data_IF_845723565714
#
_entry.id   IF_845723565714
#
_cell.length_a   1.000
_cell.length_b   1.000
_cell.length_c   1.000
_cell.angle_alpha   90.00
_cell.angle_beta   90.00
_cell.angle_gamma   90.00
#
_symmetry.space_group_name_H-M   'P 1'
#
loop_
_entity.id
_entity.type
_entity.pdbx_description
1 polymer ?
2 non-polymer ?
3 non-polymer ?
4 water ?
#
# COMPACT_ATOMS: atom_id res chain seq x y z
N UNK A 3 -11.19 18.55 0.80
CA UNK A 3 -10.60 19.63 0.01
C UNK A 3 -9.35 19.23 -0.77
N UNK A 4 -9.10 17.92 -0.85
CA UNK A 4 -8.04 17.42 -1.71
C UNK A 4 -8.55 17.28 -3.15
N UNK A 5 -9.87 17.15 -3.29
CA UNK A 5 -10.49 17.01 -4.60
C UNK A 5 -10.08 15.74 -5.32
N UNK A 6 -9.86 14.67 -4.56
CA UNK A 6 -9.42 13.41 -5.15
C UNK A 6 -10.55 12.39 -5.21
N UNK A 7 -10.39 11.39 -6.07
CA UNK A 7 -11.40 10.36 -6.23
C UNK A 7 -11.35 9.31 -5.11
N UNK A 8 -10.17 8.75 -4.86
CA UNK A 8 -10.05 7.63 -3.92
C UNK A 8 -9.83 8.07 -2.47
N UNK A 9 -10.68 7.61 -1.55
CA UNK A 9 -10.56 7.98 -0.14
C UNK A 9 -9.29 7.42 0.50
N UNK A 10 -8.82 8.10 1.54
CA UNK A 10 -7.86 7.51 2.48
C UNK A 10 -8.60 7.21 3.79
N UNK A 11 -8.05 6.29 4.57
CA UNK A 11 -8.73 5.75 5.76
C UNK A 11 -7.90 5.95 7.02
N UNK A 12 -8.56 6.22 8.15
CA UNK A 12 -7.84 6.34 9.41
C UNK A 12 -7.57 4.96 10.00
N UNK A 13 -6.86 4.92 11.12
CA UNK A 13 -6.44 3.65 11.71
C UNK A 13 -7.59 2.82 12.27
N UNK A 14 -8.76 3.42 12.43
CA UNK A 14 -9.94 2.66 12.86
C UNK A 14 -10.64 2.00 11.68
N UNK A 15 -10.23 2.36 10.46
CA UNK A 15 -10.83 1.79 9.27
C UNK A 15 -11.89 2.67 8.63
N UNK A 16 -12.03 3.90 9.12
CA UNK A 16 -13.05 4.81 8.61
C UNK A 16 -12.48 5.76 7.55
N UNK A 17 -13.17 5.90 6.41
CA UNK A 17 -12.68 6.85 5.40
C UNK A 17 -12.77 8.29 5.89
N UNK A 18 -11.78 9.11 5.54
CA UNK A 18 -11.77 10.51 5.95
C UNK A 18 -12.80 11.30 5.15
N UNK A 19 -13.19 10.76 4.00
CA UNK A 19 -14.21 11.35 3.13
C UNK A 19 -14.67 10.29 2.14
N UNK A 20 -15.76 10.55 1.43
CA UNK A 20 -16.25 9.63 0.42
C UNK A 20 -16.92 8.39 0.99
N UNK A 21 -17.19 7.41 0.13
CA UNK A 21 -17.80 6.16 0.57
C UNK A 21 -16.73 5.08 0.77
N UNK A 22 -16.89 4.25 1.80
CA UNK A 22 -15.98 3.12 1.96
C UNK A 22 -16.14 2.12 0.82
N UNK A 23 -15.08 1.38 0.51
CA UNK A 23 -15.17 0.29 -0.44
C UNK A 23 -14.45 -0.89 0.18
N UNK A 24 -14.79 -2.10 -0.23
CA UNK A 24 -14.17 -3.27 0.36
C UNK A 24 -12.89 -3.61 -0.38
N UNK A 25 -11.97 -4.29 0.30
CA UNK A 25 -10.78 -4.78 -0.38
C UNK A 25 -11.09 -6.10 -1.08
N UNK A 26 -10.33 -6.40 -2.12
CA UNK A 26 -10.51 -7.63 -2.88
C UNK A 26 -10.25 -8.82 -1.96
N UNK A 27 -11.05 -9.89 -2.08
CA UNK A 27 -10.90 -11.06 -1.21
C UNK A 27 -9.54 -11.73 -1.32
N UNK A 28 -8.86 -11.55 -2.45
CA UNK A 28 -7.56 -12.16 -2.66
C UNK A 28 -6.42 -11.16 -2.53
N UNK A 29 -6.73 -9.95 -2.06
CA UNK A 29 -5.66 -9.02 -1.73
C UNK A 29 -4.89 -9.51 -0.51
N UNK A 30 -3.60 -9.18 -0.43
CA UNK A 30 -2.80 -9.48 0.75
C UNK A 30 -3.16 -8.59 1.95
N UNK A 31 -3.95 -7.54 1.70
CA UNK A 31 -4.50 -6.75 2.79
C UNK A 31 -5.75 -7.43 3.33
N UNK A 32 -5.73 -7.74 4.62
CA UNK A 32 -6.84 -8.42 5.28
C UNK A 32 -7.43 -7.50 6.32
N UNK A 33 -8.67 -7.08 6.09
CA UNK A 33 -9.36 -6.18 7.00
C UNK A 33 -10.59 -6.88 7.57
N UNK A 34 -10.98 -6.52 8.80
CA UNK A 34 -10.37 -5.51 9.66
C UNK A 34 -9.04 -5.97 10.28
N UNK A 35 -8.15 -5.02 10.55
CA UNK A 35 -6.88 -5.32 11.21
C UNK A 35 -6.44 -4.05 11.92
N UNK A 36 -5.84 -4.20 13.11
CA UNK A 36 -5.37 -3.05 13.88
C UNK A 36 -4.08 -2.50 13.28
N UNK A 37 -3.88 -1.20 13.42
CA UNK A 37 -2.60 -0.59 13.05
C UNK A 37 -2.41 0.70 13.81
N UNK A 38 -1.19 1.24 13.77
CA UNK A 38 -0.97 2.60 14.22
C UNK A 38 -0.36 2.79 15.59
N UNK A 39 0.43 1.83 16.05
CA UNK A 39 1.20 2.04 17.28
C UNK A 39 2.38 2.99 17.03
N UNK A 40 2.82 3.08 15.78
CA UNK A 40 3.87 4.02 15.43
C UNK A 40 4.08 4.13 13.94
N UNK A 41 4.86 5.13 13.53
CA UNK A 41 5.27 5.26 12.14
C UNK A 41 6.67 4.69 12.07
N UNK A 42 6.79 3.48 11.54
CA UNK A 42 8.08 2.80 11.54
C UNK A 42 8.51 2.46 10.12
N UNK A 43 9.52 3.17 9.62
CA UNK A 43 10.02 2.89 8.27
C UNK A 43 10.86 1.64 8.23
N UNK A 44 10.89 1.01 7.06
CA UNK A 44 11.75 -0.15 6.87
C UNK A 44 12.30 -0.13 5.45
N UNK A 45 12.86 -1.25 4.99
CA UNK A 45 13.47 -1.30 3.66
C UNK A 45 12.83 -2.42 2.85
N UNK A 46 13.07 -2.41 1.53
CA UNK A 46 12.48 -3.40 0.63
C UNK A 46 12.90 -4.82 1.03
N UNK A 47 14.18 -4.99 1.34
CA UNK A 47 14.72 -6.30 1.67
C UNK A 47 14.12 -6.86 2.96
N UNK A 48 13.73 -5.96 3.87
CA UNK A 48 13.27 -6.36 5.19
C UNK A 48 11.77 -6.18 5.45
N UNK A 49 10.96 -6.11 4.40
CA UNK A 49 9.52 -5.96 4.57
C UNK A 49 8.98 -7.07 5.47
N UNK A 50 8.06 -6.72 6.37
CA UNK A 50 7.50 -7.74 7.26
C UNK A 50 6.74 -8.82 6.49
N UNK A 51 6.62 -9.99 7.11
CA UNK A 51 5.97 -11.12 6.47
C UNK A 51 4.71 -11.48 7.22
N UNK A 52 3.86 -12.27 6.57
CA UNK A 52 2.65 -12.76 7.21
C UNK A 52 2.99 -13.37 8.56
N UNK A 53 2.25 -12.96 9.59
CA UNK A 53 2.47 -13.47 10.94
C UNK A 53 3.29 -12.56 11.84
N UNK A 54 3.93 -11.55 11.27
CA UNK A 54 4.81 -10.70 12.06
C UNK A 54 4.09 -9.74 13.02
N UNK A 55 2.78 -9.59 12.91
CA UNK A 55 2.11 -8.63 13.79
C UNK A 55 2.04 -9.11 15.23
N UNK A 56 2.15 -10.42 15.43
CA UNK A 56 2.06 -10.99 16.76
C UNK A 56 3.20 -10.52 17.66
N UNK A 57 4.43 -10.64 17.16
CA UNK A 57 5.62 -10.34 17.95
C UNK A 57 6.27 -9.01 17.61
N UNK A 58 5.94 -8.44 16.46
CA UNK A 58 6.68 -7.27 15.99
C UNK A 58 8.13 -7.66 15.71
N UNK A 59 9.03 -6.68 15.76
CA UNK A 59 10.44 -6.96 15.49
C UNK A 59 11.33 -5.92 16.16
N UNK A 60 12.62 -5.94 15.83
CA UNK A 60 13.57 -5.07 16.52
C UNK A 60 13.35 -3.58 16.24
N UNK A 61 12.55 -3.25 15.22
CA UNK A 61 12.23 -1.85 14.93
C UNK A 61 11.01 -1.36 15.71
N UNK A 62 10.22 -2.29 16.23
CA UNK A 62 9.00 -1.95 16.94
C UNK A 62 7.84 -2.80 16.46
N UNK A 63 6.62 -2.42 16.82
CA UNK A 63 5.42 -3.14 16.37
C UNK A 63 5.34 -3.23 14.85
N UNK A 64 4.68 -4.28 14.37
CA UNK A 64 4.45 -4.50 12.95
C UNK A 64 2.95 -4.67 12.73
N UNK A 65 2.39 -3.94 11.77
CA UNK A 65 1.01 -4.20 11.35
C UNK A 65 0.92 -4.70 9.91
N UNK A 66 1.95 -4.45 9.10
CA UNK A 66 1.91 -4.89 7.72
C UNK A 66 2.88 -4.13 6.84
N UNK A 67 2.69 -4.23 5.53
CA UNK A 67 3.53 -3.53 4.57
C UNK A 67 2.78 -2.30 4.06
N UNK A 68 3.42 -1.13 4.14
CA UNK A 68 2.88 0.11 3.56
C UNK A 68 3.91 0.67 2.60
N UNK A 69 3.47 1.26 1.50
CA UNK A 69 4.40 1.84 0.53
C UNK A 69 3.83 3.12 -0.07
N UNK A 70 4.72 4.05 -0.39
CA UNK A 70 4.34 5.25 -1.13
C UNK A 70 5.50 5.57 -2.06
N UNK A 71 5.24 6.39 -3.09
CA UNK A 71 6.33 6.74 -4.01
C UNK A 71 7.54 7.34 -3.29
N UNK A 72 8.71 7.14 -3.89
CA UNK A 72 9.96 7.46 -3.22
C UNK A 72 11.06 6.54 -3.70
N UNK A 73 10.95 5.23 -3.41
CA UNK A 73 9.89 4.60 -2.62
C UNK A 73 10.16 4.71 -1.13
N UNK A 74 9.10 4.74 -0.32
CA UNK A 74 9.23 4.70 1.13
C UNK A 74 8.37 3.56 1.64
N UNK A 75 8.95 2.75 2.52
CA UNK A 75 8.27 1.58 3.09
C UNK A 75 8.08 1.73 4.59
N UNK A 76 6.96 1.23 5.10
CA UNK A 76 6.71 1.20 6.55
C UNK A 76 6.26 -0.19 6.96
N UNK A 77 6.51 -0.55 8.21
CA UNK A 77 5.97 -1.78 8.80
C UNK A 77 4.80 -1.48 9.74
N UNK A 78 4.63 -0.21 10.10
CA UNK A 78 3.44 0.27 10.80
C UNK A 78 3.29 1.75 10.46
N UNK A 79 2.07 2.26 10.54
CA UNK A 79 1.80 3.64 10.16
C UNK A 79 0.57 4.10 10.91
N UNK A 80 0.58 5.36 11.35
CA UNK A 80 -0.47 5.91 12.21
C UNK A 80 -1.50 6.76 11.48
N UNK A 81 -1.05 7.46 10.44
CA UNK A 81 -1.89 8.41 9.72
C UNK A 81 -2.79 7.78 8.68
N UNK A 82 -3.49 8.60 7.88
CA UNK A 82 -4.40 8.03 6.88
C UNK A 82 -3.65 7.24 5.81
N UNK A 83 -4.25 6.15 5.33
CA UNK A 83 -3.67 5.33 4.27
C UNK A 83 -4.69 4.96 3.20
N UNK A 84 -4.20 4.57 2.03
CA UNK A 84 -5.07 3.98 1.01
C UNK A 84 -5.30 2.52 1.32
N UNK A 85 -6.55 2.07 1.17
CA UNK A 85 -6.85 0.63 1.18
C UNK A 85 -6.88 0.08 -0.26
N UNK A 86 -6.95 0.98 -1.25
CA UNK A 86 -6.89 0.58 -2.66
C UNK A 86 -5.93 1.51 -3.37
N UNK A 87 -5.22 0.99 -4.37
CA UNK A 87 -4.32 1.82 -5.17
C UNK A 87 -5.11 2.92 -5.88
N UNK A 88 -4.71 4.19 -5.69
CA UNK A 88 -5.45 5.29 -6.33
C UNK A 88 -5.03 5.46 -7.78
N UNK A 89 -5.75 4.77 -8.67
CA UNK A 89 -5.38 4.69 -10.08
C UNK A 89 -5.39 6.05 -10.80
N UNK A 90 -6.07 7.03 -10.20
CA UNK A 90 -6.05 8.41 -10.71
C UNK A 90 -4.64 8.98 -10.73
N UNK A 91 -3.75 8.39 -9.94
CA UNK A 91 -2.37 8.86 -9.85
C UNK A 91 -1.38 7.85 -10.43
N UNK A 92 -1.90 6.91 -11.21
CA UNK A 92 -1.05 5.96 -11.92
C UNK A 92 -1.11 6.21 -13.42
N UNK A 93 -0.08 5.78 -14.13
CA UNK A 93 -0.09 5.85 -15.59
C UNK A 93 0.68 4.66 -16.15
N UNK A 94 0.59 4.44 -17.46
CA UNK A 94 1.29 3.31 -18.08
C UNK A 94 2.79 3.38 -17.86
N UNK A 95 3.37 2.26 -17.44
CA UNK A 95 4.81 2.19 -17.20
C UNK A 95 5.51 1.61 -18.41
N UNK A 96 6.78 1.97 -18.59
CA UNK A 96 7.60 1.35 -19.61
C UNK A 96 8.31 0.16 -18.97
N UNK A 97 9.26 -0.42 -19.70
CA UNK A 97 9.90 -1.66 -19.27
C UNK A 97 10.73 -1.49 -18.00
N UNK A 98 10.68 -2.49 -17.13
CA UNK A 98 11.50 -2.48 -15.93
C UNK A 98 12.41 -3.71 -15.92
N UNK A 99 13.72 -3.47 -15.82
CA UNK A 99 14.72 -4.54 -15.92
C UNK A 99 14.62 -5.55 -14.77
N UNK A 100 14.43 -5.04 -13.55
CA UNK A 100 14.44 -5.88 -12.35
C UNK A 100 13.31 -5.42 -11.44
N UNK A 101 12.43 -6.33 -11.03
CA UNK A 101 11.35 -5.99 -10.09
C UNK A 101 11.37 -6.87 -8.84
N UNK A 102 10.76 -6.38 -7.76
CA UNK A 102 10.46 -7.21 -6.60
C UNK A 102 8.96 -7.14 -6.35
N UNK A 103 8.28 -8.28 -6.39
CA UNK A 103 6.85 -8.33 -6.10
C UNK A 103 6.65 -8.29 -4.59
N UNK A 104 5.78 -7.41 -4.11
CA UNK A 104 5.65 -7.24 -2.66
C UNK A 104 4.27 -7.55 -2.09
N UNK A 105 3.27 -7.75 -2.95
CA UNK A 105 1.94 -8.06 -2.48
C UNK A 105 0.91 -8.06 -3.58
N UNK A 106 -0.36 -8.11 -3.18
CA UNK A 106 -1.48 -8.00 -4.11
C UNK A 106 -2.44 -6.97 -3.56
N UNK A 107 -2.70 -5.93 -4.34
CA UNK A 107 -3.52 -4.81 -3.89
C UNK A 107 -4.81 -4.70 -4.69
N UNK A 108 -5.84 -4.17 -4.04
CA UNK A 108 -7.08 -3.83 -4.72
C UNK A 108 -6.83 -2.49 -5.41
N UNK A 109 -7.24 -2.38 -6.67
CA UNK A 109 -7.21 -1.08 -7.33
C UNK A 109 -8.46 -0.28 -7.00
N UNK A 110 -8.40 1.03 -7.26
CA UNK A 110 -9.57 1.88 -7.08
C UNK A 110 -10.68 1.50 -8.06
N UNK A 111 -10.34 0.64 -9.02
CA UNK A 111 -11.32 0.09 -9.95
C UNK A 111 -11.92 -1.21 -9.42
N UNK A 112 -11.47 -1.63 -8.24
CA UNK A 112 -11.99 -2.82 -7.58
C UNK A 112 -11.31 -4.09 -8.03
N UNK A 113 -10.35 -3.97 -8.94
CA UNK A 113 -9.70 -5.14 -9.50
C UNK A 113 -8.45 -5.52 -8.71
N UNK A 114 -7.99 -6.76 -8.86
CA UNK A 114 -6.80 -7.22 -8.13
C UNK A 114 -5.52 -7.02 -8.93
N UNK A 115 -4.52 -6.39 -8.32
CA UNK A 115 -3.23 -6.15 -8.97
C UNK A 115 -2.09 -6.71 -8.16
N UNK A 116 -1.11 -7.32 -8.83
CA UNK A 116 0.18 -7.54 -8.22
C UNK A 116 0.85 -6.18 -8.10
N UNK A 117 1.53 -5.93 -6.98
CA UNK A 117 2.27 -4.68 -6.80
C UNK A 117 3.76 -4.98 -6.70
N UNK A 118 4.57 -4.13 -7.33
CA UNK A 118 6.01 -4.37 -7.39
C UNK A 118 6.78 -3.10 -7.09
N UNK A 119 8.06 -3.27 -6.77
CA UNK A 119 9.00 -2.15 -6.74
C UNK A 119 9.99 -2.40 -7.86
N UNK A 120 10.11 -1.44 -8.77
CA UNK A 120 11.07 -1.52 -9.87
C UNK A 120 12.44 -1.03 -9.40
N UNK A 121 13.50 -1.56 -10.01
CA UNK A 121 14.85 -1.14 -9.66
C UNK A 121 15.06 0.37 -9.85
N UNK A 122 14.26 0.99 -10.72
CA UNK A 122 14.35 2.44 -10.92
C UNK A 122 13.65 3.25 -9.82
N UNK A 123 13.03 2.56 -8.86
CA UNK A 123 12.36 3.22 -7.75
C UNK A 123 10.85 3.29 -7.87
N UNK A 124 10.33 3.08 -9.07
CA UNK A 124 8.89 3.18 -9.31
C UNK A 124 8.09 2.07 -8.65
N UNK A 125 6.91 2.41 -8.15
CA UNK A 125 5.97 1.40 -7.68
C UNK A 125 5.08 0.98 -8.85
N UNK A 126 5.05 -0.31 -9.16
CA UNK A 126 4.34 -0.80 -10.34
C UNK A 126 3.15 -1.68 -9.99
N UNK A 127 2.14 -1.65 -10.85
CA UNK A 127 1.01 -2.58 -10.75
C UNK A 127 0.87 -3.38 -12.04
N UNK A 128 0.49 -4.65 -11.90
CA UNK A 128 0.11 -5.48 -13.05
C UNK A 128 -1.14 -6.26 -12.65
N UNK A 129 -2.12 -6.30 -13.54
CA UNK A 129 -3.35 -7.05 -13.28
C UNK A 129 -3.09 -8.51 -12.91
N UNK A 130 -3.96 -9.04 -12.06
CA UNK A 130 -4.00 -10.44 -11.62
C UNK A 130 -3.08 -10.72 -10.45
N UNK A 136 -0.08 -5.53 -19.23
CA UNK A 136 -0.02 -4.08 -19.04
C UNK A 136 0.44 -3.70 -17.63
N UNK A 137 1.41 -2.80 -17.54
CA UNK A 137 1.93 -2.37 -16.25
C UNK A 137 1.67 -0.88 -16.02
N UNK A 138 1.33 -0.53 -14.78
CA UNK A 138 1.11 0.86 -14.40
C UNK A 138 2.15 1.28 -13.38
N UNK A 139 2.48 2.57 -13.34
CA UNK A 139 3.41 3.08 -12.33
C UNK A 139 2.76 4.19 -11.53
N UNK A 140 3.13 4.30 -10.26
CA UNK A 140 2.57 5.33 -9.39
C UNK A 140 3.35 6.61 -9.62
N UNK A 141 2.78 7.53 -10.39
CA UNK A 141 3.52 8.71 -10.82
C UNK A 141 3.34 9.94 -9.94
N UNK A 142 2.23 9.99 -9.20
CA UNK A 142 1.93 11.15 -8.37
C UNK A 142 1.67 10.77 -6.93
N UNK A 143 2.58 11.17 -6.04
CA UNK A 143 2.40 10.98 -4.61
C UNK A 143 1.54 12.13 -4.08
N UNK A 144 0.31 12.21 -4.57
CA UNK A 144 -0.46 13.44 -4.38
C UNK A 144 -0.80 13.78 -2.93
N UNK A 145 -1.36 12.82 -2.20
CA UNK A 145 -1.78 13.08 -0.82
C UNK A 145 -0.69 12.75 0.19
N UNK A 146 0.41 12.16 -0.30
CA UNK A 146 1.49 11.70 0.57
C UNK A 146 0.99 10.70 1.63
N UNK A 147 -0.06 9.96 1.30
CA UNK A 147 -0.52 8.87 2.15
C UNK A 147 -0.06 7.56 1.53
N UNK A 148 0.45 6.63 2.36
CA UNK A 148 0.91 5.38 1.76
C UNK A 148 -0.25 4.41 1.46
N UNK A 149 0.02 3.41 0.62
CA UNK A 149 -0.93 2.33 0.36
C UNK A 149 -0.64 1.19 1.31
N UNK A 150 -1.69 0.71 1.98
CA UNK A 150 -1.58 -0.44 2.85
C UNK A 150 -1.63 -1.67 1.97
N UNK A 151 -0.48 -2.33 1.82
CA UNK A 151 -0.33 -3.42 0.87
C UNK A 151 -0.73 -4.78 1.46
N UNK A 152 -0.31 -5.03 2.69
CA UNK A 152 -0.48 -6.33 3.35
C UNK A 152 -0.75 -6.15 4.84
N UNK A 153 -1.64 -7.00 5.38
CA UNK A 153 -1.80 -7.20 6.82
C UNK A 153 -0.82 -8.26 7.26
N UNK A 154 0.08 -7.93 8.18
CA UNK A 154 0.98 -8.94 8.71
C UNK A 154 0.26 -9.70 9.82
X LIG B 1 10.13 -12.82 -0.50
X LIG B 1 10.13 -11.58 0.27
X LIG B 1 11.49 -13.12 -0.94
X LIG B 1 9.65 -13.91 0.34
X LIG B 1 9.24 -12.66 -1.65
X LIG C 1 -10.72 -9.33 -10.62
X LIG C 1 -11.79 -8.38 -10.32
X LIG C 1 -9.44 -8.65 -10.47
X LIG C 1 -10.79 -10.46 -9.70
X LIG C 1 -10.86 -9.80 -12.00
X LIG D 1 -0.66 -15.13 0.04
X LIG D 1 -0.90 -15.68 -1.30
X LIG D 1 -1.86 -14.46 0.52
X LIG D 1 -0.32 -16.22 0.95
X LIG D 1 0.45 -14.19 -0.02
X LIG E 1 -1.92 -9.49 11.77
#
# INVERSE_FOLDING_TARGET
GSHMGVEEPVYDATGKPLFGDPSEVHPQSTLKLPHDRGRGNIKTTLKNLPRKGDCRSGNHLGPVSGIYVKPGPVFYQDYMGPVYHRAPLEFFSEAQFCEVTKRIGRVTGSDGRLYHIYVCIDGCILLKLAKRGEPRTLKWIRNFTDCPLWVTSA
SO4 S O1 O2 O3 O4
SO4 S O1 O2 O3 O4
SO4 S O1 O2 O3 O4
ZN ZN
#
